data_IF_549230662056
#
_entry.id   IF_549230662056
#
_cell.length_a   1.000
_cell.length_b   1.000
_cell.length_c   1.000
_cell.angle_alpha   90.00
_cell.angle_beta   90.00
_cell.angle_gamma   90.00
#
_symmetry.space_group_name_H-M   'P 1'
#
loop_
_entity.id
_entity.type
_entity.pdbx_description
1 polymer ?
#
# COMPACT_ATOMS: atom_id res chain seq x y z
N UNK A 1 13.58 -8.52 -3.58
CA UNK A 1 12.56 -8.19 -2.61
C UNK A 1 12.65 -7.65 -1.46
N UNK A 2 12.08 -6.36 -1.11
CA UNK A 2 12.09 -5.69 -0.36
C UNK A 2 10.62 -5.76 0.88
N UNK A 3 10.25 -5.18 1.82
CA UNK A 3 9.54 -4.88 2.63
C UNK A 3 9.38 -3.80 3.40
N UNK A 4 8.41 -2.92 3.29
CA UNK A 4 8.21 -1.81 4.30
C UNK A 4 6.85 -1.61 4.91
N UNK A 5 6.80 -1.72 6.47
CA UNK A 5 5.41 -2.21 7.32
C UNK A 5 5.57 -0.90 8.02
N UNK A 6 4.36 -0.31 8.12
CA UNK A 6 3.35 0.67 9.48
C UNK A 6 2.59 -0.01 9.70
N UNK A 7 2.62 0.28 11.14
CA UNK A 7 1.49 -0.87 12.00
C UNK A 7 0.63 0.63 12.66
N UNK A 8 -0.19 0.25 13.10
CA UNK A 8 -1.04 1.06 14.24
C UNK A 8 -1.48 2.14 13.66
N UNK A 9 -1.81 2.36 12.75
CA UNK A 9 -2.67 3.88 12.27
C UNK A 9 -4.16 4.15 12.54
N UNK A 10 -4.57 4.23 13.19
CA UNK A 10 -5.63 4.79 14.22
C UNK A 10 -6.69 5.13 13.11
N UNK A 11 -7.91 4.68 12.94
CA UNK A 11 -8.94 4.90 11.78
C UNK A 11 -10.03 4.52 12.60
N UNK A 12 -11.63 5.38 12.42
CA UNK A 12 -12.69 5.12 13.12
C UNK A 12 -13.27 3.92 12.47
N UNK A 13 -14.03 2.73 13.35
CA UNK A 13 -14.48 1.77 12.79
C UNK A 13 -15.37 1.86 11.77
N UNK A 14 -16.27 1.31 10.99
CA UNK A 14 -16.82 1.56 9.57
C UNK A 14 -17.05 2.55 8.96
N UNK A 15 -15.32 3.59 8.44
CA UNK A 15 -15.56 4.27 8.16
C UNK A 15 -14.24 4.72 6.31
N UNK A 16 -15.23 4.95 5.79
CA UNK A 16 -14.53 5.00 4.21
C UNK A 16 -13.54 5.91 4.38
N UNK A 17 -12.28 5.66 4.18
CA UNK A 17 -11.21 6.36 3.33
C UNK A 17 -10.50 6.34 2.27
N UNK A 18 -9.62 7.33 2.03
CA UNK A 18 -8.50 7.20 1.22
C UNK A 18 -7.30 7.43 1.25
N UNK A 19 -6.25 6.35 0.66
CA UNK A 19 -5.15 6.59 0.70
C UNK A 19 -4.69 6.58 -0.35
N UNK A 20 -3.82 8.12 -0.48
CA UNK A 20 -3.17 8.49 -1.55
C UNK A 20 -1.52 8.42 -1.43
N UNK A 21 -1.35 8.14 -2.68
CA UNK A 21 0.78 7.66 -2.63
C UNK A 21 1.23 8.07 -4.03
N UNK A 22 2.02 7.85 -4.14
CA UNK A 22 2.86 7.97 -5.44
C UNK A 22 3.99 7.06 -5.31
N UNK A 23 3.95 6.15 -6.62
CA UNK A 23 5.19 5.29 -6.85
C UNK A 23 6.20 5.37 -8.36
N UNK A 24 7.25 4.63 -8.13
CA UNK A 24 7.82 4.48 -9.28
C UNK A 24 8.54 3.65 -9.73
N UNK A 25 9.04 2.87 -10.57
CA UNK A 25 9.95 1.58 -10.23
C UNK A 25 11.08 1.47 -11.85
N UNK A 26 12.08 1.20 -11.53
CA UNK A 26 13.02 1.48 -12.63
C UNK A 26 12.76 1.00 -13.64
N UNK A 27 13.25 1.27 -14.85
CA UNK A 27 12.15 0.60 -16.19
C UNK A 27 13.29 -0.62 -16.10
N UNK A 28 13.84 -1.18 -15.81
CA UNK A 28 14.98 -2.61 -16.22
C UNK A 28 16.03 -2.63 -14.64
N UNK A 29 15.22 -4.50 -14.67
CA UNK A 29 14.48 -5.52 -14.99
C UNK A 29 13.20 -5.43 -14.46
N UNK A 30 12.20 -5.92 -14.92
CA UNK A 30 10.70 -5.74 -15.03
C UNK A 30 10.62 -6.06 -13.14
N UNK A 31 9.22 -5.58 -13.23
CA UNK A 31 9.10 -5.54 -11.60
C UNK A 31 7.52 -4.86 -11.19
N UNK A 32 6.85 -5.29 -9.77
CA UNK A 32 6.10 -4.40 -9.51
C UNK A 32 6.26 -3.43 -8.35
N UNK A 33 5.15 -2.72 -7.44
CA UNK A 33 5.16 -2.22 -6.39
C UNK A 33 3.90 -2.54 -5.89
N UNK A 34 3.71 -3.39 -4.27
CA UNK A 34 2.30 -3.65 -3.93
C UNK A 34 2.04 -3.21 -2.81
N UNK A 35 1.13 -1.60 -2.42
CA UNK A 35 1.06 -1.11 -1.43
C UNK A 35 -0.73 -2.01 -0.73
N UNK A 36 -0.74 -2.80 0.25
CA UNK A 36 -1.39 -3.00 0.94
C UNK A 36 -2.09 -2.67 2.19
N UNK A 37 -3.30 -2.53 2.46
CA UNK A 37 -4.33 -1.88 3.24
C UNK A 37 -4.29 -2.84 4.48
N UNK A 38 -3.96 -3.33 5.34
CA UNK A 38 -4.66 -4.46 6.76
C UNK A 38 -5.11 -3.89 7.45
N UNK A 39 -6.44 -4.91 7.86
CA UNK A 39 -7.40 -4.36 9.51
C UNK A 39 -6.39 -4.70 10.29
N UNK A 40 -5.98 -3.72 11.17
CA UNK A 40 -5.26 -4.14 12.59
C UNK A 40 -3.58 -4.42 12.03
N UNK A 41 -2.86 -5.12 12.81
CA UNK A 41 -1.50 -5.97 12.22
C UNK A 41 -0.99 -7.08 12.24
N UNK A 42 -0.47 -7.62 11.68
CA UNK A 42 0.21 -8.97 11.16
C UNK A 42 1.41 -8.99 11.63
N UNK A 43 1.41 -10.33 12.51
CA UNK A 43 2.60 -10.74 13.40
C UNK A 43 3.64 -11.38 12.31
N UNK A 44 3.20 -11.86 10.61
CA UNK A 44 3.70 -12.65 9.62
C UNK A 44 3.18 -12.36 8.75
N UNK A 45 3.64 -12.24 7.55
CA UNK A 45 3.28 -12.06 5.90
C UNK A 45 2.24 -13.36 5.04
N UNK A 46 2.25 -14.32 6.08
CA UNK A 46 1.09 -15.14 5.56
C UNK A 46 -0.09 -15.11 6.46
N UNK A 47 -0.71 -13.61 7.36
CA UNK A 47 -1.67 -12.98 7.36
C UNK A 47 -2.21 -12.21 6.60
N UNK A 48 -1.13 -11.85 5.74
CA UNK A 48 -2.21 -10.89 4.77
C UNK A 48 -3.40 -10.79 3.83
N UNK A 49 -3.44 -12.12 3.25
CA UNK A 49 -4.98 -12.34 2.78
C UNK A 49 -5.78 -12.39 3.54
N UNK A 50 -5.63 -12.81 4.88
CA UNK A 50 -6.75 -12.42 6.03
C UNK A 50 -7.18 -11.26 6.14
N UNK A 51 -6.35 -10.05 6.17
CA UNK A 51 -6.81 -8.82 6.79
C UNK A 51 -6.67 -7.44 5.80
N UNK A 52 -6.40 -8.43 4.51
CA UNK A 52 -6.09 -7.47 3.36
C UNK A 52 -7.67 -6.29 3.17
N UNK A 53 -7.89 -5.21 3.65
CA UNK A 53 -8.99 -4.25 3.21
C UNK A 53 -8.94 -4.19 1.99
N UNK A 54 -7.77 -3.35 1.68
CA UNK A 54 -7.65 -3.37 -0.01
C UNK A 54 -6.18 -3.24 -0.32
N UNK A 55 -5.78 -3.05 -1.96
CA UNK A 55 -4.71 -3.70 -2.50
C UNK A 55 -4.41 -2.92 -3.84
N UNK A 56 -3.34 -2.62 -4.12
CA UNK A 56 -2.96 -2.26 -5.38
C UNK A 56 -1.78 -2.49 -5.87
N UNK A 57 -1.12 -2.86 -7.11
CA UNK A 57 -0.34 -3.29 -7.64
C UNK A 57 0.00 -2.81 -8.76
N UNK A 58 1.04 -1.49 -8.24
CA UNK A 58 1.76 -0.78 -9.23
C UNK A 58 2.54 -1.73 -10.52
N UNK A 59 2.94 -1.14 -11.67
CA UNK A 59 3.45 -1.75 -12.52
C UNK A 59 4.18 -0.76 -13.87
N UNK A 60 3.56 0.13 -13.77
CA UNK A 60 4.16 1.02 -14.66
C UNK A 60 5.50 1.00 -14.52
N UNK A 61 6.45 0.82 -15.44
CA UNK A 61 7.92 1.04 -15.28
C UNK A 61 8.14 1.43 -17.32
N UNK A 62 7.59 2.59 -17.45
CA UNK A 62 7.56 3.69 -18.43
C UNK A 62 8.50 4.63 -18.22
N UNK A 63 8.78 5.20 -16.92
CA UNK A 63 9.87 6.21 -16.65
C UNK A 63 10.11 6.47 -15.43
N UNK A 64 11.25 5.90 -15.23
CA UNK A 64 11.67 5.99 -13.68
C UNK A 64 11.89 7.05 -12.71
N UNK A 65 11.26 8.31 -13.56
CA UNK A 65 11.75 9.69 -13.27
C UNK A 65 9.93 10.00 -13.03
N UNK A 66 9.29 9.29 -13.45
CA UNK A 66 7.77 10.20 -12.83
C UNK A 66 7.60 9.14 -12.25
N UNK A 67 6.46 9.55 -11.18
CA UNK A 67 5.87 9.26 -9.98
C UNK A 67 4.58 8.64 -10.35
N UNK A 68 3.67 8.07 -10.83
CA UNK A 68 3.00 7.63 -10.75
C UNK A 68 1.71 7.72 -9.41
N UNK A 69 0.40 8.83 -9.38
CA UNK A 69 -0.22 8.77 -8.33
C UNK A 69 -1.28 7.68 -8.53
N UNK A 70 -1.69 7.02 -7.29
CA UNK A 70 -2.69 6.41 -6.76
C UNK A 70 -3.51 6.80 -5.28
N UNK A 71 -4.64 6.62 -5.41
CA UNK A 71 -6.01 7.09 -4.97
C UNK A 71 -6.48 5.43 -4.45
N UNK A 72 -6.10 4.82 -3.39
CA UNK A 72 -6.56 3.63 -2.77
C UNK A 72 -7.66 4.28 -2.08
N UNK A 73 -9.15 3.04 -2.04
CA UNK A 73 -10.28 3.61 -1.56
C UNK A 73 -10.68 2.39 -0.87
N UNK A 74 -10.58 2.56 0.88
CA UNK A 74 -10.93 1.37 1.50
C UNK A 74 -12.01 1.52 2.61
N UNK A 75 -12.87 0.96 3.33
CA UNK A 75 -13.99 0.62 4.08
C UNK A 75 -12.33 -0.16 5.72
N UNK A 76 -12.81 0.73 6.66
CA UNK A 76 -11.80 0.48 7.65
C UNK A 76 -12.82 -0.83 8.27
N UNK A 77 -13.99 -1.45 8.26
CA UNK A 77 -14.41 -2.03 8.56
C UNK A 77 -14.74 -1.88 10.20
N UNK A 78 -14.75 -3.15 11.24
CA UNK A 78 -14.76 -3.10 12.21
C UNK A 78 -13.56 -2.73 13.18
N UNK A 79 -12.29 -1.99 12.41
CA UNK A 79 -11.16 -1.79 12.93
C UNK A 79 -10.70 -0.40 13.20
N UNK A 80 -10.27 -0.48 14.63
CA UNK A 80 -9.89 1.15 15.27
C UNK A 80 -8.30 1.44 15.13
N UNK A 81 -7.64 0.57 14.29
CA UNK A 81 -6.32 0.75 13.48
C UNK A 81 -6.35 -0.58 11.92
N UNK A 82 -5.58 0.55 11.39
CA UNK A 82 -4.83 -0.23 10.45
C UNK A 82 -3.44 -0.57 10.22
N UNK A 83 -3.04 -0.91 9.51
CA UNK A 83 -1.39 -0.65 8.89
C UNK A 83 -1.18 -0.88 7.15
N UNK A 84 -0.26 -0.73 6.96
CA UNK A 84 0.11 -0.07 5.74
C UNK A 84 1.71 -0.97 5.20
N UNK A 85 1.06 -1.96 4.75
CA UNK A 85 2.62 -3.19 4.17
C UNK A 85 2.61 -2.83 2.23
N UNK A 86 3.73 -2.22 2.32
CA UNK A 86 4.22 -2.02 1.17
C UNK A 86 5.19 -3.50 0.26
N UNK A 87 5.35 -4.18 -0.96
CA UNK A 87 6.20 -4.97 -1.54
C UNK A 87 6.55 -4.59 -2.75
N UNK A 88 7.77 -4.82 -2.59
CA UNK A 88 8.33 -4.54 -3.99
C UNK A 88 8.59 -5.93 -4.65
N UNK A 89 8.68 -6.11 -6.16
CA UNK A 89 9.35 -8.00 -6.50
C UNK A 89 10.24 -7.28 -8.15
N UNK A 90 10.76 -7.88 -8.53
CA UNK A 90 11.85 -7.98 -9.19
C UNK A 90 12.68 -6.82 -9.77
N UNK A 91 12.07 -5.76 -8.85
CA UNK A 91 13.08 -4.12 -9.66
C UNK A 91 12.99 -3.00 -8.69
N UNK A 92 13.99 -2.77 -8.66
CA UNK A 92 14.02 -1.23 -7.15
C UNK A 92 12.75 -0.30 -7.68
N UNK A 93 11.78 -0.58 -6.88
CA UNK A 93 10.84 0.62 -6.77
C UNK A 93 10.42 1.43 -5.86
N UNK A 94 10.26 2.86 -5.50
CA UNK A 94 9.88 3.89 -5.10
C UNK A 94 8.37 4.21 -4.67
N UNK A 95 7.98 4.37 -3.34
CA UNK A 95 6.86 5.01 -2.94
C UNK A 95 7.24 6.26 -2.00
N UNK A 96 6.18 7.21 -2.13
CA UNK A 96 6.65 8.65 -1.92
C UNK A 96 5.13 9.51 -1.20
N UNK A 97 5.48 10.31 -0.55
CA UNK A 97 3.94 10.86 -0.44
C UNK A 97 2.77 10.44 -0.13
N UNK A 98 2.72 9.36 1.06
CA UNK A 98 1.45 9.32 1.50
C UNK A 98 0.58 9.95 2.15
N UNK A 99 -0.69 9.70 1.91
CA UNK A 99 -1.53 10.62 2.79
C UNK A 99 -2.81 9.60 3.13
N UNK A 100 -3.35 9.62 3.98
CA UNK A 100 -4.95 8.83 4.44
C UNK A 100 -5.67 10.30 4.53
N UNK A 101 -6.96 10.23 4.43
CA UNK A 101 -7.63 11.14 4.21
C UNK A 101 -9.47 10.43 4.07
N UNK A 102 -10.71 11.28 4.97
CA UNK A 102 -11.90 10.58 4.64
C UNK A 102 -12.49 11.04 3.38
N UNK A 103 -13.20 9.59 2.69
CA UNK A 103 -13.60 9.83 1.38
C UNK A 103 -15.11 10.70 1.93
#
# INVERSE_FOLDING_TARGET
DRVAYQSGLEVSPNTDYVITYYYTIKTSPEGSITLNVLGGTIGSLSEVSSKSLASHVGTDQTDANTYVKVDLEFNSGANDAISLLITNEGSESRLDNVSIDLK
#
